data_IF_696478708033
#
_entry.id   IF_696478708033
#
_cell.length_a   1.000
_cell.length_b   1.000
_cell.length_c   1.000
_cell.angle_alpha   90.00
_cell.angle_beta   90.00
_cell.angle_gamma   90.00
#
_symmetry.space_group_name_H-M   'P 1'
#
loop_
_entity.id
_entity.type
_entity.pdbx_description
1 polymer ?
#
# COMPACT_ATOMS: atom_id res chain seq x y z
N UNK A 1 4.73 -11.62 14.19
CA UNK A 1 4.64 -11.65 16.14
C UNK A 1 5.06 -10.59 16.17
N UNK A 2 4.40 -10.12 17.44
CA UNK A 2 4.48 -8.70 18.37
C UNK A 2 5.02 -8.76 19.68
N UNK A 3 4.33 -10.28 20.04
CA UNK A 3 5.29 -10.25 21.51
C UNK A 3 6.76 -10.77 21.29
N UNK A 4 6.34 -12.14 20.71
CA UNK A 4 7.91 -13.28 20.09
C UNK A 4 8.20 -13.42 19.19
N UNK A 5 9.14 -14.39 19.09
CA UNK A 5 10.04 -14.52 18.29
C UNK A 5 10.99 -13.37 17.78
N UNK A 6 11.68 -13.81 16.07
CA UNK A 6 12.96 -13.02 15.33
C UNK A 6 12.57 -11.36 15.16
N UNK A 7 10.91 -11.09 14.89
CA UNK A 7 10.31 -9.81 14.06
C UNK A 7 10.45 -8.94 15.93
N UNK A 8 9.93 -9.62 17.08
CA UNK A 8 9.66 -8.47 18.26
C UNK A 8 11.03 -8.58 18.95
N UNK A 9 12.47 -9.50 18.89
CA UNK A 9 13.53 -9.45 19.68
C UNK A 9 14.62 -8.83 18.75
N UNK A 10 14.14 -7.95 17.12
CA UNK A 10 15.23 -7.21 16.84
C UNK A 10 14.31 -6.45 15.69
N UNK A 11 15.02 -5.05 16.13
CA UNK A 11 14.60 -3.50 16.01
C UNK A 11 14.44 -3.60 14.43
N UNK A 12 15.58 -3.95 13.65
CA UNK A 12 15.51 -4.10 12.10
C UNK A 12 14.53 -4.61 11.49
N UNK A 13 14.18 -6.07 11.93
CA UNK A 13 13.15 -6.51 11.83
C UNK A 13 11.55 -6.11 11.64
N UNK A 14 11.49 -5.42 13.00
CA UNK A 14 10.40 -4.74 13.32
C UNK A 14 9.89 -3.37 12.62
N UNK A 15 10.99 -2.93 12.65
CA UNK A 15 11.11 -1.30 11.58
C UNK A 15 10.50 -2.00 9.94
N UNK A 16 11.73 -2.89 9.20
CA UNK A 16 10.96 -3.59 8.31
C UNK A 16 9.47 -3.81 7.93
N UNK A 17 9.19 -4.95 8.92
CA UNK A 17 7.37 -5.24 8.77
C UNK A 17 6.67 -4.19 8.79
N UNK A 18 6.90 -3.00 9.89
CA UNK A 18 6.16 -1.64 9.91
C UNK A 18 5.96 -1.11 8.69
N UNK A 19 7.56 -0.88 8.18
CA UNK A 19 6.88 -0.41 6.85
C UNK A 19 6.39 -0.96 5.49
N UNK A 20 6.54 -2.65 5.66
CA UNK A 20 5.93 -3.50 4.71
C UNK A 20 4.47 -3.26 4.74
N UNK A 21 4.26 -3.40 5.96
CA UNK A 21 2.54 -2.99 6.33
C UNK A 21 2.04 -4.25 5.50
N UNK A 22 2.41 -5.13 5.19
CA UNK A 22 1.34 -6.42 4.41
C UNK A 22 1.22 -7.57 5.22
N UNK A 23 1.52 -7.02 6.86
CA UNK A 23 0.93 -8.51 7.76
C UNK A 23 0.76 -7.60 9.15
N UNK A 24 -0.48 -8.44 9.34
CA UNK A 24 -1.64 -7.49 10.71
C UNK A 24 0.07 -8.46 11.76
N UNK A 25 0.24 -7.81 12.74
CA UNK A 25 1.00 -8.60 14.00
C UNK A 25 0.17 -9.62 14.78
N UNK A 26 0.45 -10.96 14.93
CA UNK A 26 -0.17 -11.80 15.63
C UNK A 26 0.69 -12.21 16.92
N UNK A 27 -0.47 -11.74 18.04
CA UNK A 27 -0.07 -12.01 19.21
C UNK A 27 0.36 -13.36 19.57
N UNK A 28 1.27 -13.45 20.50
CA UNK A 28 1.42 -15.48 21.19
C UNK A 28 0.29 -15.98 21.37
N UNK A 29 -0.46 -15.32 22.48
CA UNK A 29 -1.54 -15.79 22.67
C UNK A 29 -2.55 -16.47 21.24
N UNK A 30 -2.87 -15.71 20.22
CA UNK A 30 -3.31 -15.75 19.28
C UNK A 30 -2.66 -16.92 18.52
N UNK A 31 -1.40 -17.17 18.18
CA UNK A 31 -0.97 -18.02 17.58
C UNK A 31 -0.82 -19.24 18.48
N UNK A 32 -0.52 -19.39 19.58
CA UNK A 32 -1.14 -20.90 20.74
C UNK A 32 -2.42 -21.49 20.43
N UNK A 33 -3.78 -20.33 20.73
CA UNK A 33 -5.11 -21.03 20.13
C UNK A 33 -4.99 -21.53 19.01
N UNK A 34 -4.06 -20.66 17.91
CA UNK A 34 -4.27 -21.82 16.55
C UNK A 34 -3.95 -22.75 16.16
N UNK A 35 -2.61 -23.16 17.17
CA UNK A 35 -1.91 -24.25 17.45
C UNK A 35 -2.49 -25.65 17.80
N UNK A 36 -3.58 -25.09 18.92
CA UNK A 36 -4.25 -25.93 19.48
C UNK A 36 -5.59 -26.47 18.64
N UNK A 37 -6.35 -24.88 18.29
CA UNK A 37 -7.32 -25.31 16.98
C UNK A 37 -6.75 -26.69 16.27
N UNK A 38 -5.49 -26.28 15.44
CA UNK A 38 -4.96 -27.38 14.01
C UNK A 38 -4.55 -28.44 14.70
N UNK A 39 -3.89 -28.97 15.68
CA UNK A 39 -3.05 -29.75 16.16
C UNK A 39 -4.26 -30.44 17.62
N UNK A 40 -5.59 -30.23 17.24
CA UNK A 40 -6.11 -31.04 18.34
C UNK A 40 -6.55 -32.77 18.08
N UNK A 41 -5.51 -33.40 19.33
CA UNK A 41 -5.56 -34.90 18.92
C UNK A 41 -6.70 -35.63 19.47
N UNK A 42 -8.29 -34.45 20.21
CA UNK A 42 -8.87 -35.14 20.42
C UNK A 42 -10.54 -35.21 19.74
N UNK A 43 -9.97 -34.34 18.61
CA UNK A 43 -11.02 -33.92 17.52
C UNK A 43 -12.12 -32.66 18.00
N UNK A 44 -12.01 -32.39 19.40
CA UNK A 44 -13.26 -31.27 20.16
C UNK A 44 -13.09 -30.31 19.13
N UNK A 45 -12.64 -29.81 18.19
CA UNK A 45 -12.64 -28.71 16.88
C UNK A 45 -13.07 -29.23 15.44
N UNK A 46 -13.90 -28.71 14.84
CA UNK A 46 -14.66 -28.87 13.53
C UNK A 46 -13.00 -28.69 13.10
N UNK A 47 -12.54 -29.46 12.12
CA UNK A 47 -11.48 -28.64 11.49
C UNK A 47 -11.63 -28.54 9.70
N UNK A 48 -11.05 -27.52 9.28
CA UNK A 48 -11.45 -27.34 8.25
C UNK A 48 -10.87 -28.48 7.13
N UNK A 49 -11.81 -28.60 5.96
CA UNK A 49 -11.15 -29.79 4.80
C UNK A 49 -9.79 -29.06 3.95
N UNK A 50 -8.87 -30.10 4.99
CA UNK A 50 -7.29 -29.51 4.86
C UNK A 50 -6.38 -29.00 3.38
N UNK A 51 -7.40 -30.33 2.72
CA UNK A 51 -7.19 -30.17 1.18
C UNK A 51 -8.07 -29.32 0.08
N UNK A 52 -8.94 -28.97 0.68
CA UNK A 52 -9.52 -27.43 -0.10
C UNK A 52 -9.37 -26.25 0.63
N UNK A 53 -8.90 -26.18 1.51
CA UNK A 53 -8.29 -24.97 2.12
C UNK A 53 -7.23 -24.69 3.38
N UNK A 54 -6.74 -23.96 3.29
CA UNK A 54 -5.01 -23.34 3.51
C UNK A 54 -5.69 -22.38 5.13
N UNK A 55 -5.02 -22.36 6.14
CA UNK A 55 -4.99 -21.33 7.07
C UNK A 55 -4.39 -19.93 7.18
N UNK A 56 -4.33 -18.70 7.02
CA UNK A 56 -3.37 -17.84 6.71
C UNK A 56 -3.68 -17.21 7.63
N UNK A 57 -2.35 -16.30 8.57
CA UNK A 57 -2.65 -15.57 9.85
C UNK A 57 -1.97 -14.65 9.41
N UNK A 58 -2.69 -13.66 9.90
CA UNK A 58 -2.30 -12.06 10.01
C UNK A 58 -1.93 -11.60 8.47
N UNK A 59 -2.81 -12.11 7.38
CA UNK A 59 -2.98 -11.55 6.32
C UNK A 59 -3.77 -10.28 6.20
N UNK A 60 -3.05 -9.10 5.97
CA UNK A 60 -3.75 -7.67 5.54
C UNK A 60 -4.77 -8.22 4.08
N UNK A 61 -6.41 -7.68 4.07
CA UNK A 61 -6.80 -7.85 3.18
C UNK A 61 -7.60 -6.30 3.16
N UNK A 62 -8.47 -5.88 1.68
CA UNK A 62 -8.50 -4.77 1.35
C UNK A 62 -9.74 -3.94 2.35
N UNK A 63 -10.64 -4.67 3.49
CA UNK A 63 -11.62 -5.00 4.21
C UNK A 63 -10.61 -4.25 5.12
N UNK A 64 -9.32 -4.59 5.60
CA UNK A 64 -8.64 -4.45 6.79
C UNK A 64 -8.24 -2.80 6.73
N UNK A 65 -7.55 -2.56 5.91
CA UNK A 65 -7.57 -0.84 5.39
C UNK A 65 -8.60 0.08 5.46
N UNK A 66 -9.18 -0.20 4.58
CA UNK A 66 -10.70 0.70 4.80
C UNK A 66 -11.50 0.71 6.05
N UNK A 67 -11.40 -0.49 6.76
CA UNK A 67 -11.91 0.04 8.17
C UNK A 67 -10.86 1.09 9.25
N UNK A 68 -9.97 1.42 8.64
CA UNK A 68 -9.04 2.11 9.23
C UNK A 68 -8.80 3.42 9.14
N UNK A 69 -9.41 4.09 8.04
CA UNK A 69 -8.87 5.16 7.19
C UNK A 69 -7.94 5.16 6.07
N UNK A 70 -7.74 4.11 6.03
CA UNK A 70 -6.35 4.12 5.12
C UNK A 70 -6.31 3.51 3.30
N UNK A 71 -5.91 3.92 2.63
CA UNK A 71 -5.72 3.18 1.26
C UNK A 71 -5.15 1.82 1.01
N UNK A 72 -5.78 0.91 0.45
CA UNK A 72 -5.42 -0.38 1.00
C UNK A 72 -3.62 -0.37 0.24
N UNK A 73 -2.70 -1.33 0.53
CA UNK A 73 -1.78 -1.33 -0.20
C UNK A 73 -1.68 -2.27 -1.57
N UNK A 74 -0.55 -1.73 -2.06
CA UNK A 74 -0.56 -2.38 -3.87
C UNK A 74 -0.82 -4.06 -4.05
N UNK A 75 -0.42 -4.56 -3.03
CA UNK A 75 -0.41 -6.21 -2.88
C UNK A 75 -2.04 -6.67 -2.74
N UNK A 76 -2.50 -6.14 -1.71
CA UNK A 76 -4.12 -6.48 -1.22
C UNK A 76 -4.73 -6.23 -2.68
N UNK A 77 -4.38 -5.18 -3.68
CA UNK A 77 -5.44 -4.74 -4.50
C UNK A 77 -5.49 -6.26 -6.27
N UNK A 78 -4.43 -7.07 -6.04
CA UNK A 78 -4.35 -7.86 -6.46
C UNK A 78 -5.90 -8.66 -6.94
N UNK A 79 -6.04 -9.50 -8.08
CA UNK A 79 -6.77 -10.05 -8.85
C UNK A 79 -7.57 -11.38 -7.89
N UNK A 80 -6.29 -11.84 -6.84
CA UNK A 80 -6.13 -13.09 -5.77
C UNK A 80 -6.48 -12.95 -4.81
N UNK A 81 -6.92 -11.41 -4.42
CA UNK A 81 -7.22 -10.94 -3.15
C UNK A 81 -8.67 -10.36 -3.24
N UNK A 82 -9.63 -10.46 -4.50
CA UNK A 82 -10.70 -9.57 -5.13
C UNK A 82 -11.95 -10.71 -3.77
N UNK A 83 -11.73 -11.50 -3.71
CA UNK A 83 -12.67 -12.46 -2.85
C UNK A 83 -12.43 -12.11 -1.17
N UNK A 84 -11.68 -11.09 -1.00
CA UNK A 84 -11.55 -10.59 0.61
C UNK A 84 -11.69 -9.65 0.80
N UNK A 85 -12.35 -8.40 -0.36
CA UNK A 85 -12.72 -7.42 -0.08
C UNK A 85 -14.04 -7.10 0.22
N UNK A 86 -14.58 -8.47 0.54
CA UNK A 86 -16.26 -8.85 1.26
C UNK A 86 -16.36 -8.86 2.75
N UNK A 87 -15.41 -9.14 3.56
CA UNK A 87 -15.36 -9.44 4.68
C UNK A 87 -15.25 -8.20 5.58
N UNK A 88 -16.62 -7.23 5.47
CA UNK A 88 -16.78 -6.05 6.51
C UNK A 88 -17.28 -6.80 7.00
N UNK A 89 -16.33 -6.80 9.04
CA UNK A 89 -16.99 -6.73 9.72
C UNK A 89 -18.13 -5.18 10.14
N UNK A 90 -19.34 -5.60 9.66
CA UNK A 90 -20.26 -4.64 9.62
C UNK A 90 -20.28 -3.25 11.22
N UNK A 91 -19.10 -2.07 11.03
CA UNK A 91 -19.34 -1.12 12.14
C UNK A 91 -19.98 -0.45 11.14
N UNK A 92 -20.95 0.07 12.05
CA UNK A 92 -21.93 1.30 11.41
C UNK A 92 -21.19 2.54 11.87
N UNK A 93 -20.68 2.96 10.82
CA UNK A 93 -20.27 4.16 10.70
C UNK A 93 -19.20 4.95 9.68
N UNK A 94 -18.78 3.43 8.40
CA UNK A 94 -17.83 3.78 7.65
C UNK A 94 -18.48 4.96 6.24
N UNK A 95 -17.97 5.95 6.62
CA UNK A 95 -18.10 6.72 5.39
C UNK A 95 -17.31 6.43 4.34
N UNK A 96 -17.93 5.86 3.04
CA UNK A 96 -17.12 5.32 2.02
C UNK A 96 -15.95 5.91 1.75
N UNK A 97 -14.41 5.69 1.80
CA UNK A 97 -13.62 6.17 1.21
C UNK A 97 -13.84 6.80 -0.14
N UNK A 98 -14.09 8.06 -0.06
CA UNK A 98 -13.61 8.81 -1.16
C UNK A 98 -12.20 8.18 -1.80
N UNK A 99 -12.13 7.13 -2.63
CA UNK A 99 -11.67 7.38 -4.20
C UNK A 99 -10.93 8.63 -4.18
N UNK A 100 -10.04 9.18 -3.38
CA UNK A 100 -9.19 10.26 -4.03
C UNK A 100 -8.92 9.81 -4.88
N UNK A 101 -9.90 10.34 -6.02
CA UNK A 101 -9.87 9.78 -7.76
C UNK A 101 -8.89 10.44 -8.68
N UNK A 102 -7.45 10.77 -8.17
CA UNK A 102 -6.52 11.23 -8.99
C UNK A 102 -6.24 10.72 -10.38
N UNK A 103 -6.59 9.33 -10.44
CA UNK A 103 -7.26 9.45 -12.08
C UNK A 103 -8.70 9.76 -12.38
N UNK A 104 -9.42 9.95 -12.13
CA UNK A 104 -10.43 10.53 -12.56
C UNK A 104 -9.88 12.63 -12.70
N UNK A 105 -9.59 12.83 -11.70
CA UNK A 105 -9.23 14.47 -11.71
C UNK A 105 -8.16 14.78 -12.80
N UNK A 106 -7.01 13.62 -12.84
CA UNK A 106 -6.19 13.58 -13.87
C UNK A 106 -6.86 13.75 -15.37
N UNK A 107 -8.19 12.94 -15.66
CA UNK A 107 -8.71 13.13 -16.70
C UNK A 107 -9.52 14.26 -17.12
N UNK A 108 -10.12 14.48 -15.92
CA UNK A 108 -11.03 15.96 -16.13
C UNK A 108 -10.18 17.15 -16.40
N UNK A 109 -8.87 16.98 -15.88
CA UNK A 109 -7.72 18.38 -16.06
C UNK A 109 -7.67 18.59 -17.22
N UNK A 110 -8.19 19.98 -18.14
CA UNK A 110 -8.53 20.30 -18.86
C UNK A 110 -6.99 20.68 -20.17
N UNK A 111 -5.73 20.53 -19.24
CA UNK A 111 -4.59 20.74 -20.06
C UNK A 111 -3.21 20.05 -19.28
N UNK A 112 -2.26 20.11 -20.19
CA UNK A 112 -1.39 19.17 -19.71
C UNK A 112 -0.45 19.69 -18.26
N UNK A 113 -0.52 20.95 -18.47
CA UNK A 113 0.04 21.58 -16.81
C UNK A 113 -1.05 21.48 -15.72
N UNK A 114 -2.05 21.16 -15.89
CA UNK A 114 -3.07 20.79 -14.79
C UNK A 114 -3.56 19.57 -14.50
N UNK A 115 -3.00 18.08 -15.25
CA UNK A 115 -2.60 17.31 -15.29
C UNK A 115 -1.34 16.96 -14.65
N UNK A 116 -0.36 17.68 -14.59
CA UNK A 116 0.91 17.51 -13.74
C UNK A 116 0.39 18.33 -12.58
N UNK A 117 0.02 19.08 -11.82
CA UNK A 117 -0.41 19.69 -10.96
C UNK A 117 -1.25 18.35 -10.30
N UNK A 118 -1.92 17.69 -11.03
CA UNK A 118 -2.96 16.37 -10.06
C UNK A 118 -1.70 15.03 -9.55
N UNK A 119 -1.01 15.10 -10.79
CA UNK A 119 0.54 13.74 -10.26
C UNK A 119 0.96 14.43 -9.42
N UNK A 120 1.41 15.53 -9.37
CA UNK A 120 2.35 16.44 -8.40
C UNK A 120 1.88 16.00 -7.02
N UNK A 121 0.67 16.65 -6.97
CA UNK A 121 -0.50 16.39 -5.94
C UNK A 121 -0.74 14.83 -5.08
N UNK A 122 -0.56 13.89 -5.81
CA UNK A 122 -1.09 12.20 -5.82
C UNK A 122 0.64 12.27 -5.43
N UNK A 123 1.69 12.63 -5.73
CA UNK A 123 3.13 11.78 -5.45
C UNK A 123 3.39 12.64 -4.16
N UNK A 124 3.27 13.84 -4.04
CA UNK A 124 3.75 14.29 -2.51
C UNK A 124 2.55 13.46 -1.60
N UNK A 125 1.59 13.27 -1.49
CA UNK A 125 0.42 12.46 -0.71
C UNK A 125 1.25 11.19 -0.43
N UNK A 126 1.28 10.34 -2.14
CA UNK A 126 1.99 9.19 -1.63
C UNK A 126 3.54 8.73 -0.94
N UNK A 127 4.09 10.24 -1.42
CA UNK A 127 5.46 10.13 -0.48
C UNK A 127 5.09 10.72 1.03
N UNK A 128 4.33 11.20 1.42
CA UNK A 128 3.74 11.66 2.62
C UNK A 128 3.63 10.03 3.49
N UNK A 129 2.87 9.67 2.85
CA UNK A 129 2.31 8.43 3.42
C UNK A 129 3.41 7.38 3.59
N UNK A 130 4.35 7.39 2.72
CA UNK A 130 5.44 6.42 2.28
C UNK A 130 6.80 6.28 3.58
N UNK A 131 6.81 7.91 3.35
CA UNK A 131 7.79 8.41 4.27
C UNK A 131 7.04 8.74 6.10
N UNK A 132 6.09 8.73 6.55
CA UNK A 132 6.00 9.17 7.53
C UNK A 132 5.72 10.67 7.96
N UNK A 133 5.78 11.60 6.88
CA UNK A 133 5.72 13.43 6.58
C UNK A 133 4.67 14.03 6.80
N UNK A 134 4.68 14.90 7.02
CA UNK A 134 3.18 16.00 6.49
C UNK A 134 3.03 16.04 5.19
N UNK A 135 2.20 16.16 4.02
CA UNK A 135 2.24 16.66 2.71
C UNK A 135 2.68 17.90 2.67
N UNK A 136 2.25 18.97 3.57
CA UNK A 136 3.26 20.42 3.62
C UNK A 136 4.70 20.13 4.17
N UNK A 137 5.09 19.03 4.49
CA UNK A 137 6.65 18.75 4.56
C UNK A 137 7.77 18.80 3.54
N UNK A 138 6.88 18.08 2.79
CA UNK A 138 7.37 17.87 0.87
C UNK A 138 7.46 19.15 0.29
N UNK A 139 8.54 19.75 0.08
CA UNK A 139 8.97 20.89 -1.12
C UNK A 139 9.07 19.99 -2.57
N UNK A 140 8.43 20.47 -3.58
CA UNK A 140 7.83 20.03 -4.67
C UNK A 140 9.06 20.16 -5.74
N UNK A 141 10.06 21.17 -5.37
CA UNK A 141 11.69 21.88 -5.82
C UNK A 141 12.49 20.85 -5.79
N UNK A 142 12.44 19.83 -4.62
CA UNK A 142 13.47 19.14 -4.36
C UNK A 142 13.56 17.95 -5.07
N UNK A 143 14.41 16.74 -5.03
CA UNK A 143 14.46 15.60 -5.45
C UNK A 143 14.08 14.31 -4.74
N UNK A 144 13.64 13.27 -5.46
CA UNK A 144 13.04 11.86 -4.73
C UNK A 144 14.03 11.51 -4.07
N UNK A 145 15.79 11.93 -4.56
CA UNK A 145 16.63 11.19 -4.00
C UNK A 145 16.95 11.69 -2.37
N UNK A 146 16.54 13.49 -2.49
CA UNK A 146 16.99 14.16 -1.14
C UNK A 146 15.76 13.72 -0.07
N UNK A 147 14.84 13.17 -0.05
CA UNK A 147 13.95 12.46 0.73
C UNK A 147 14.41 11.19 0.68
N UNK A 148 15.01 10.37 0.31
CA UNK A 148 15.70 9.31 0.83
C UNK A 148 14.97 7.91 0.11
N UNK A 149 14.31 8.21 -1.32
CA UNK A 149 13.85 7.51 -2.15
C UNK A 149 14.93 6.29 -2.59
N UNK A 150 15.01 5.20 -2.56
CA UNK A 150 16.02 4.44 -3.01
C UNK A 150 14.91 3.29 -4.54
N UNK A 151 16.20 2.46 -4.92
CA UNK A 151 15.53 1.99 -5.75
C UNK A 151 14.67 0.87 -6.03
N UNK A 152 14.56 0.39 -4.90
CA UNK A 152 13.27 -0.28 -4.54
C UNK A 152 11.96 0.78 -4.37
N UNK A 153 11.43 1.96 -4.20
CA UNK A 153 10.63 2.87 -3.74
C UNK A 153 10.29 3.24 -5.50
N UNK A 154 11.82 3.62 -6.25
CA UNK A 154 11.36 4.08 -7.34
C UNK A 154 10.46 3.17 -8.60
N UNK A 155 11.00 1.20 -7.80
CA UNK A 155 10.53 0.85 -8.88
C UNK A 155 8.93 0.63 -8.29
N UNK A 156 8.69 0.63 -7.53
CA UNK A 156 6.88 1.02 -6.64
C UNK A 156 6.57 1.91 -7.59
N UNK A 157 7.28 3.66 -7.34
CA UNK A 157 6.35 4.80 -8.25
C UNK A 157 6.58 4.22 -9.84
N UNK A 158 7.53 3.78 -9.97
CA UNK A 158 7.27 3.25 -11.80
C UNK A 158 5.91 2.55 -11.87
N UNK A 159 5.65 1.59 -11.29
CA UNK A 159 4.31 0.49 -11.23
C UNK A 159 3.11 1.81 -11.13
N UNK A 160 3.07 2.38 -9.91
CA UNK A 160 2.19 2.97 -9.74
C UNK A 160 1.76 4.06 -11.22
N UNK A 161 3.14 4.72 -10.97
CA UNK A 161 2.76 5.54 -12.72
C UNK A 161 2.03 4.92 -13.84
N UNK A 162 2.24 3.47 -13.90
CA UNK A 162 1.64 2.83 -14.73
C UNK A 162 0.37 2.28 -14.28
N UNK A 163 -0.17 2.34 -13.39
CA UNK A 163 -1.36 1.42 -13.24
C UNK A 163 -2.31 2.88 -12.74
N UNK A 164 -1.83 4.11 -12.67
CA UNK A 164 -2.79 5.01 -11.99
C UNK A 164 -2.84 6.53 -13.25
N UNK A 165 -2.06 6.30 -13.75
CA UNK A 165 -1.47 7.24 -14.88
C UNK A 165 -1.57 7.06 -16.44
N UNK A 166 -1.47 5.67 -16.70
CA UNK A 166 -0.50 4.78 -17.92
C UNK A 166 0.28 5.75 -18.49
N UNK A 167 1.03 5.71 -17.27
CA UNK A 167 2.70 6.61 -17.99
C UNK A 167 3.71 5.76 -17.70
N UNK A 168 4.39 5.47 -18.80
CA UNK A 168 5.26 4.22 -19.09
C UNK A 168 6.52 5.36 -18.43
N UNK A 169 7.43 5.29 -17.09
CA UNK A 169 8.35 6.09 -17.01
C UNK A 169 9.58 5.06 -16.56
N UNK A 170 10.70 5.51 -16.61
CA UNK A 170 12.17 4.69 -16.63
C UNK A 170 12.42 5.13 -15.07
N UNK A 171 13.02 3.69 -14.63
CA UNK A 171 13.02 3.96 -13.41
C UNK A 171 13.99 5.05 -12.92
N UNK A 172 15.23 4.67 -14.40
CA UNK A 172 16.52 5.94 -14.10
C UNK A 172 15.73 7.47 -13.91
N UNK A 173 14.67 7.52 -14.91
CA UNK A 173 14.05 9.25 -14.55
C UNK A 173 13.44 9.51 -13.35
N UNK A 174 13.18 8.35 -12.83
CA UNK A 174 12.86 8.80 -11.09
C UNK A 174 13.92 8.87 -10.35
N UNK A 175 14.45 8.46 -10.37
CA UNK A 175 16.30 7.93 -10.02
C UNK A 175 17.12 9.83 -10.08
N UNK A 176 16.69 9.86 -11.01
CA UNK A 176 17.69 10.91 -11.66
C UNK A 176 17.33 12.21 -10.46
N UNK A 177 18.34 13.36 -10.50
CA UNK A 177 18.36 14.13 -9.92
C UNK A 177 17.34 15.59 -10.49
N UNK A 178 15.93 14.82 -10.62
CA UNK A 178 15.22 16.00 -11.12
C UNK A 178 14.07 15.64 -9.68
N UNK A 179 13.61 17.31 -9.66
CA UNK A 179 12.46 17.77 -8.96
C UNK A 179 10.93 16.96 -9.45
N UNK A 180 10.38 16.58 -8.04
CA UNK A 180 9.05 16.52 -8.01
C UNK A 180 8.06 17.03 -9.32
N UNK A 181 8.29 18.43 -9.26
CA UNK A 181 7.20 18.78 -10.15
C UNK A 181 7.74 18.51 -11.57
N UNK A 182 8.87 18.20 -11.70
CA UNK A 182 9.30 17.74 -13.71
C UNK A 182 8.51 16.45 -13.42
N UNK A 183 9.25 15.94 -12.49
CA UNK A 183 8.47 14.36 -12.56
C UNK A 183 6.95 14.39 -12.71
N UNK A 184 6.29 15.22 -12.15
CA UNK A 184 4.61 15.50 -12.41
C UNK A 184 4.54 15.58 -14.24
N UNK A 185 5.10 16.29 -14.38
CA UNK A 185 5.30 16.92 -15.57
C UNK A 185 5.44 15.86 -16.69
N UNK A 186 6.94 15.52 -16.88
CA UNK A 186 6.88 13.72 -17.28
C UNK A 186 5.77 12.99 -17.33
N UNK A 187 5.62 12.51 -16.26
CA UNK A 187 4.10 11.95 -15.91
C UNK A 187 3.34 11.89 -16.73
N UNK A 188 2.61 13.50 -17.02
CA UNK A 188 1.60 13.56 -17.42
C UNK A 188 1.93 13.76 -19.14
N UNK A 189 2.83 14.15 -19.47
CA UNK A 189 3.57 14.24 -20.75
C UNK A 189 3.69 12.82 -21.53
N UNK A 190 3.87 11.73 -20.73
CA UNK A 190 3.92 10.11 -21.12
C UNK A 190 2.72 9.19 -21.00
N UNK A 191 1.80 10.33 -20.00
CA UNK A 191 0.29 9.67 -19.82
C UNK A 191 -0.43 9.46 -21.16
N UNK A 192 -1.35 7.96 -21.26
CA UNK A 192 -2.07 7.33 -21.79
C UNK A 192 -3.51 8.19 -21.71
N UNK A 193 -3.65 8.28 -20.62
CA UNK A 193 -4.42 8.72 -20.09
C UNK A 193 -4.92 9.65 -20.23
N UNK A 194 -5.19 10.19 -21.94
CA UNK A 194 -6.00 11.23 -21.89
C UNK A 194 -5.50 12.61 -22.81
#
# INVERSE_FOLDING_TARGET
MKTIGIIAEREDYERNRRRARDMIPIEEDELLALLDLCCDPFGRYKQPDMDKSQIIIGATTPAFFLSRGEAPISLVRRRIFSGLTGILEASPGSRAYAKEDHVALFKQAPGPKERAEVVVGALIEKLARALSLSADDIDTERTLSDYGVDSLMAVELRNWFNNDFQAEVAVFSIMENTPIVSLGELVATRSKLG
#
